data_IF_857331737335
#
_entry.id   IF_857331737335
#
_cell.length_a   1.000
_cell.length_b   1.000
_cell.length_c   1.000
_cell.angle_alpha   90.00
_cell.angle_beta   90.00
_cell.angle_gamma   90.00
#
_symmetry.space_group_name_H-M   'P 1'
#
loop_
_entity.id
_entity.type
_entity.pdbx_description
1 polymer ?
#
# COMPACT_ATOMS: atom_id res chain seq x y z
N UNK A 1 -24.10 -5.07 34.99
CA UNK A 1 -23.07 -4.08 34.34
C UNK A 1 -23.09 -4.05 33.26
N UNK A 2 -22.85 -2.61 32.41
CA UNK A 2 -22.81 -2.76 30.80
C UNK A 2 -21.52 -3.39 30.21
N UNK A 3 -21.34 -4.15 29.41
CA UNK A 3 -19.82 -4.54 28.89
C UNK A 3 -19.33 -3.64 27.58
N UNK A 4 -18.03 -2.63 28.04
CA UNK A 4 -17.88 -1.41 27.15
C UNK A 4 -16.72 -2.21 26.33
N UNK A 5 -16.92 -2.45 25.24
CA UNK A 5 -15.59 -2.75 24.06
C UNK A 5 -14.97 -0.98 23.72
N UNK A 6 -13.91 -0.86 24.07
CA UNK A 6 -13.20 0.68 24.07
C UNK A 6 -12.17 -0.37 22.40
N UNK A 7 -12.24 0.69 21.65
CA UNK A 7 -10.90 0.67 20.49
C UNK A 7 -9.79 1.62 20.50
N UNK A 8 -8.65 1.43 20.91
CA UNK A 8 -7.31 2.19 20.60
C UNK A 8 -6.84 2.30 19.03
N UNK A 9 -6.21 2.88 18.89
CA UNK A 9 -5.51 3.04 17.75
C UNK A 9 -3.77 3.05 18.05
N UNK A 10 -3.48 1.85 17.77
CA UNK A 10 -2.14 2.19 18.10
C UNK A 10 -1.14 3.07 16.85
N UNK A 11 -0.74 4.58 16.85
CA UNK A 11 -0.07 4.96 16.23
C UNK A 11 0.48 5.85 17.02
N UNK A 12 2.03 6.85 17.09
CA UNK A 12 2.40 7.54 18.15
C UNK A 12 2.06 8.67 17.81
N UNK A 13 1.28 9.15 19.26
CA UNK A 13 1.32 10.75 19.82
C UNK A 13 0.71 11.54 18.82
N UNK A 14 -0.30 12.08 18.77
CA UNK A 14 -0.37 13.26 19.37
C UNK A 14 -2.01 14.06 19.50
N UNK A 15 -2.09 14.61 20.03
CA UNK A 15 -3.93 14.92 20.47
C UNK A 15 -4.48 15.89 19.14
N UNK A 16 -4.37 15.14 18.12
CA UNK A 16 -4.92 15.94 17.07
C UNK A 16 -6.02 14.32 16.30
N UNK A 17 -6.94 14.53 15.87
CA UNK A 17 -7.77 13.21 14.89
C UNK A 17 -6.90 13.04 13.69
N UNK A 18 -5.87 11.71 14.57
CA UNK A 18 -4.95 11.74 13.16
C UNK A 18 -5.15 11.12 12.11
N UNK A 19 -4.76 12.43 10.83
CA UNK A 19 -5.47 11.54 9.64
C UNK A 19 -4.38 10.15 9.33
N UNK A 20 -4.37 9.02 9.02
CA UNK A 20 -3.60 8.28 8.70
C UNK A 20 -3.36 8.55 6.80
N UNK A 21 -1.79 8.98 7.61
CA UNK A 21 -1.25 8.89 5.58
C UNK A 21 -0.64 7.34 4.98
N UNK A 22 -0.87 7.56 3.20
CA UNK A 22 -1.09 6.47 2.50
C UNK A 22 -0.17 6.83 1.65
N UNK A 23 0.84 6.57 1.00
CA UNK A 23 1.40 7.29 -0.36
C UNK A 23 0.54 6.34 -1.58
N UNK A 24 0.23 7.13 -2.31
CA UNK A 24 -0.78 6.39 -3.84
C UNK A 24 0.21 5.77 -4.43
N UNK A 25 -0.14 4.40 -5.12
CA UNK A 25 -0.16 3.32 -5.48
C UNK A 25 0.64 2.25 -4.38
N UNK A 26 0.59 2.71 -3.39
CA UNK A 26 1.47 1.45 -2.12
C UNK A 26 0.57 0.20 -2.25
N UNK A 27 1.41 -0.61 -1.82
CA UNK A 27 0.85 -1.99 -1.68
C UNK A 27 1.04 -2.33 -0.43
N UNK A 28 -0.20 -3.32 -0.20
CA UNK A 28 0.32 -4.33 1.34
C UNK A 28 0.36 -3.05 2.56
N UNK A 29 -0.95 -1.91 2.48
CA UNK A 29 -1.11 -1.06 3.70
C UNK A 29 -1.87 -1.97 5.05
N UNK A 30 -1.71 -1.10 5.90
CA UNK A 30 -2.53 -2.34 7.26
C UNK A 30 -3.16 -1.41 8.12
N UNK A 31 -4.36 -1.13 8.10
CA UNK A 31 -5.19 -0.52 9.55
C UNK A 31 -5.23 -1.76 10.92
N UNK A 32 -4.89 -1.65 11.78
CA UNK A 32 -4.98 -2.33 12.89
C UNK A 32 -5.61 -1.55 14.05
N UNK A 33 -7.13 -2.63 14.31
CA UNK A 33 -7.76 -1.88 15.35
C UNK A 33 -7.63 -2.66 16.66
N UNK A 34 -6.91 -2.51 17.70
CA UNK A 34 -7.26 -2.64 19.06
C UNK A 34 -8.67 -2.42 19.76
N UNK A 35 -9.07 -3.86 19.59
CA UNK A 35 -10.08 -3.99 20.61
C UNK A 35 -9.97 -4.85 21.81
N UNK A 36 -10.68 -3.77 23.04
CA UNK A 36 -10.20 -4.32 24.40
C UNK A 36 -11.81 -4.41 24.92
N UNK A 37 -11.70 -5.76 25.44
CA UNK A 37 -12.91 -6.03 27.03
C UNK A 37 -12.34 -5.33 28.19
N UNK A 38 -13.10 -4.22 28.38
CA UNK A 38 -12.86 -3.60 30.33
C UNK A 38 -14.15 -3.87 30.88
N UNK A 39 -14.80 -5.16 30.33
CA UNK A 39 -15.60 -5.83 31.47
C UNK A 39 -14.11 -6.64 32.50
N UNK A 40 -15.22 -6.45 33.78
CA UNK A 40 -14.39 -6.99 35.29
C UNK A 40 -14.71 -8.41 35.22
N UNK A 41 -16.41 -9.10 34.80
CA UNK A 41 -16.99 -10.09 34.80
C UNK A 41 -17.35 -10.88 33.59
N UNK A 42 -17.02 -10.85 32.21
CA UNK A 42 -17.26 -11.72 31.39
C UNK A 42 -16.41 -11.77 30.76
N UNK A 43 -15.41 -12.46 29.54
CA UNK A 43 -15.13 -12.71 28.71
C UNK A 43 -16.25 -11.94 27.00
N UNK A 44 -15.54 -11.47 26.47
CA UNK A 44 -16.34 -11.44 24.69
C UNK A 44 -16.13 -12.59 23.98
N UNK A 45 -17.39 -12.93 23.20
CA UNK A 45 -16.29 -13.69 22.12
C UNK A 45 -17.45 -13.36 20.62
N UNK A 46 -16.92 -14.22 19.95
CA UNK A 46 -17.12 -13.44 18.68
C UNK A 46 -17.75 -11.89 18.25
N UNK A 47 -16.79 -11.65 18.35
CA UNK A 47 -16.63 -10.01 18.49
C UNK A 47 -16.22 -9.38 16.83
N UNK A 48 -17.06 -9.08 16.41
CA UNK A 48 -16.86 -8.95 14.98
C UNK A 48 -16.53 -7.19 14.74
N UNK A 49 -15.60 -6.98 13.48
CA UNK A 49 -15.76 -5.68 13.63
C UNK A 49 -15.37 -5.46 11.71
N UNK A 50 -16.30 -4.48 11.09
CA UNK A 50 -16.39 -4.61 10.10
C UNK A 50 -16.51 -3.58 9.03
N UNK A 51 -15.93 -2.99 8.61
CA UNK A 51 -15.69 -2.03 7.51
C UNK A 51 -16.82 -1.72 6.68
N UNK A 52 -17.38 -0.67 7.32
CA UNK A 52 -19.20 0.27 6.86
C UNK A 52 -18.77 0.57 5.28
N UNK A 53 -17.66 1.02 4.86
CA UNK A 53 -18.01 2.05 3.75
C UNK A 53 -16.80 1.70 3.01
N UNK A 54 -16.55 1.50 1.56
CA UNK A 54 -15.79 1.19 0.49
C UNK A 54 -15.25 1.87 0.12
N UNK A 55 -14.31 2.48 -0.69
CA UNK A 55 -13.55 3.77 -1.09
C UNK A 55 -12.85 2.99 -2.87
N UNK A 56 -13.80 3.59 -4.10
CA UNK A 56 -12.46 2.93 -5.05
C UNK A 56 -11.54 3.68 -5.09
N UNK A 57 -10.75 4.03 -4.56
CA UNK A 57 -9.49 4.71 -3.72
C UNK A 57 -8.42 3.96 -3.08
N UNK A 58 -9.27 2.78 -2.41
CA UNK A 58 -8.39 1.31 -1.63
C UNK A 58 -9.07 0.55 -1.80
N UNK A 59 -8.58 -0.90 -2.04
CA UNK A 59 -8.80 -2.17 -2.36
C UNK A 59 -8.52 -2.77 -1.18
N UNK A 60 -9.32 -2.99 0.24
CA UNK A 60 -9.68 -3.85 1.04
C UNK A 60 -9.37 -5.51 0.46
N UNK A 61 -8.47 -6.16 1.50
CA UNK A 61 -8.83 -7.29 1.48
C UNK A 61 -9.60 -8.57 1.98
N UNK A 62 -9.68 -7.77 2.81
CA UNK A 62 -11.09 -8.42 3.91
C UNK A 62 -12.27 -6.85 4.55
N UNK A 63 -13.26 -7.00 4.37
CA UNK A 63 -14.42 -6.02 4.93
C UNK A 63 -14.73 -6.00 5.92
N UNK A 64 -14.50 -7.29 6.83
CA UNK A 64 -14.80 -8.33 8.04
C UNK A 64 -13.48 -8.80 8.67
N UNK A 65 -13.38 -8.19 10.44
CA UNK A 65 -12.49 -9.44 10.39
C UNK A 65 -13.01 -9.85 11.92
N UNK A 66 -13.56 -11.24 12.58
CA UNK A 66 -13.76 -11.61 13.65
C UNK A 66 -12.74 -12.74 14.75
N UNK A 67 -12.75 -11.92 15.91
CA UNK A 67 -12.48 -12.05 16.92
C UNK A 67 -13.12 -12.95 17.69
N UNK A 68 -12.72 -14.64 18.05
CA UNK A 68 -13.38 -15.38 18.94
C UNK A 68 -13.11 -15.42 19.77
N UNK A 69 -12.28 -14.45 20.96
CA UNK A 69 -12.39 -14.29 21.97
C UNK A 69 -11.37 -13.18 22.67
N UNK A 70 -11.87 -12.68 23.30
CA UNK A 70 -10.88 -11.60 24.23
C UNK A 70 -11.23 -11.84 25.80
N UNK A 71 -10.74 -11.93 26.82
CA UNK A 71 -10.40 -12.16 27.41
C UNK A 71 -10.49 -11.10 28.67
N UNK A 72 -10.85 -11.28 29.67
CA UNK A 72 -11.24 -9.83 30.52
C UNK A 72 -9.91 -9.28 31.20
N UNK A 73 -10.23 -7.66 30.80
CA UNK A 73 -9.51 -6.60 30.75
C UNK A 73 -7.90 -7.08 29.80
N UNK A 74 -8.21 -7.56 28.71
CA UNK A 74 -7.67 -7.72 27.93
C UNK A 74 -7.72 -7.24 26.50
N UNK A 75 -6.96 -6.97 24.99
CA UNK A 75 -7.31 -6.71 24.18
C UNK A 75 -6.77 -7.62 22.89
N UNK A 76 -7.27 -7.49 21.65
CA UNK A 76 -7.11 -8.43 20.57
C UNK A 76 -7.00 -7.56 19.40
N UNK A 77 -6.18 -7.44 18.57
CA UNK A 77 -6.14 -6.62 17.36
C UNK A 77 -7.27 -7.33 15.83
N UNK A 78 -7.50 -6.34 15.22
CA UNK A 78 -8.60 -6.64 13.94
C UNK A 78 -7.38 -6.10 13.16
N UNK A 79 -7.15 -6.76 11.92
CA UNK A 79 -6.54 -6.09 11.07
C UNK A 79 -6.71 -6.05 9.60
N UNK A 80 -6.69 -4.49 9.44
CA UNK A 80 -7.34 -4.83 8.03
C UNK A 80 -6.05 -4.16 6.72
N UNK A 81 -5.66 -5.43 6.11
CA UNK A 81 -4.75 -5.26 4.64
C UNK A 81 -5.49 -4.54 3.86
N UNK A 82 -5.02 -3.52 3.08
CA UNK A 82 -5.10 -3.01 1.98
C UNK A 82 -4.11 -2.26 0.73
N UNK A 83 -4.36 -2.13 -0.54
CA UNK A 83 -3.54 -1.25 -1.35
C UNK A 83 -4.34 -0.07 -1.50
N UNK A 84 -3.50 0.75 -1.58
CA UNK A 84 -4.01 2.80 -1.90
C UNK A 84 -3.64 2.73 -3.82
N UNK A 85 -4.83 2.85 -4.07
CA UNK A 85 -4.70 3.16 -5.77
C UNK A 85 -3.99 4.55 -6.14
N UNK A 86 -3.66 4.53 -7.24
CA UNK A 86 -3.15 5.88 -8.23
C UNK A 86 -4.27 7.21 -7.72
N UNK A 87 -3.47 8.48 -7.77
CA UNK A 87 -5.11 9.15 -7.75
C UNK A 87 -4.49 10.56 -8.16
N UNK A 88 -5.39 11.60 -8.92
CA UNK A 88 -5.24 12.92 -9.33
C UNK A 88 -5.60 13.60 -7.89
N UNK A 89 -6.35 13.08 -7.03
CA UNK A 89 -7.02 13.99 -5.75
C UNK A 89 -5.63 13.88 -4.92
N UNK A 90 -4.97 14.21 -4.37
CA UNK A 90 -4.07 13.66 -3.65
C UNK A 90 -3.80 14.65 -2.07
N UNK A 91 -4.93 16.00 -2.43
CA UNK A 91 -5.59 16.36 -1.14
C UNK A 91 -7.00 15.68 -0.36
N UNK A 92 -7.24 14.78 -0.93
CA UNK A 92 -8.42 13.80 -0.84
C UNK A 92 -8.33 13.42 0.68
N UNK A 93 -9.28 13.41 1.94
CA UNK A 93 -9.28 12.97 3.12
C UNK A 93 -10.35 12.17 3.04
N UNK A 94 -10.30 10.88 3.10
CA UNK A 94 -11.49 9.80 3.01
C UNK A 94 -11.71 9.76 4.75
N UNK A 95 -12.84 9.16 4.95
CA UNK A 95 -13.58 8.81 6.67
C UNK A 95 -13.83 7.03 6.41
N UNK A 96 -12.89 6.49 6.77
CA UNK A 96 -13.50 5.09 7.19
C UNK A 96 -13.82 5.06 8.06
N UNK A 97 -15.35 4.05 7.96
CA UNK A 97 -16.37 3.87 9.13
C UNK A 97 -15.90 2.36 9.82
N UNK A 98 -15.83 1.55 10.74
CA UNK A 98 -15.96 0.86 11.52
C UNK A 98 -16.93 0.66 12.82
N UNK A 99 -17.68 -0.53 12.44
CA UNK A 99 -18.66 -0.73 13.42
C UNK A 99 -18.30 -2.45 14.00
N UNK A 100 -18.29 -1.86 15.19
CA UNK A 100 -17.88 -3.37 15.93
C UNK A 100 -19.14 -4.20 16.81
N UNK A 101 -19.33 -5.34 16.36
CA UNK A 101 -20.21 -5.99 17.35
C UNK A 101 -20.04 -7.25 17.86
N UNK A 102 -20.29 -6.90 19.37
CA UNK A 102 -19.78 -8.15 20.72
C UNK A 102 -21.24 -8.86 20.68
N UNK A 103 -20.98 -10.24 21.24
CA UNK A 103 -21.63 -11.29 21.54
C UNK A 103 -23.01 -10.79 22.37
N UNK A 104 -23.19 -9.91 23.16
CA UNK A 104 -24.02 -9.20 23.71
C UNK A 104 -25.00 -8.73 22.66
N UNK A 105 -24.99 -8.28 21.77
CA UNK A 105 -25.51 -7.40 20.71
C UNK A 105 -24.84 -5.97 21.31
N UNK A 106 -23.66 -5.79 21.75
CA UNK A 106 -22.91 -3.85 22.23
C UNK A 106 -22.83 -3.65 20.69
N UNK A 107 -22.43 -2.10 20.09
CA UNK A 107 -22.56 -2.10 19.28
C UNK A 107 -21.57 -0.74 19.28
N UNK A 108 -20.04 -0.57 18.63
CA UNK A 108 -19.69 0.73 19.13
C UNK A 108 -18.91 1.29 17.56
N UNK A 109 -18.86 2.38 16.96
CA UNK A 109 -18.05 2.90 15.61
C UNK A 109 -17.19 3.49 16.00
N UNK A 110 -16.13 3.10 14.93
CA UNK A 110 -14.71 3.71 15.16
C UNK A 110 -15.04 4.63 13.92
N UNK A 111 -14.41 6.11 13.35
CA UNK A 111 -14.21 6.57 12.40
C UNK A 111 -12.33 7.19 12.12
N UNK A 112 -12.11 6.69 11.09
CA UNK A 112 -10.52 7.18 10.65
C UNK A 112 -10.55 7.75 9.82
N UNK A 113 -9.57 9.05 9.78
CA UNK A 113 -9.32 9.85 8.67
C UNK A 113 -7.91 9.00 7.65
N UNK A 114 -8.19 9.19 6.59
CA UNK A 114 -7.44 8.50 5.68
C UNK A 114 -7.32 9.45 4.33
N UNK A 115 -5.75 9.97 4.10
CA UNK A 115 -5.41 10.84 2.80
C UNK A 115 -4.27 10.50 2.90
N UNK A 116 -4.02 10.76 1.61
CA UNK A 116 -2.29 10.90 1.09
C UNK A 116 -1.29 11.86 1.46
N UNK A 117 -0.43 11.07 1.10
CA UNK A 117 0.87 11.39 1.59
C UNK A 117 1.89 11.25 0.00
N UNK A 118 2.01 12.64 -0.24
CA UNK A 118 3.52 11.72 -1.50
C UNK A 118 4.78 11.57 -1.07
N UNK A 119 5.32 10.67 -1.93
CA UNK A 119 7.05 10.64 -1.89
C UNK A 119 7.58 12.23 -2.08
N UNK A 120 8.62 12.45 -1.52
CA UNK A 120 9.61 13.60 -1.36
C UNK A 120 10.44 13.41 -3.22
N UNK A 121 10.92 12.00 -3.25
CA UNK A 121 12.52 11.73 -4.22
C UNK A 121 12.20 10.89 -5.33
N UNK A 122 12.30 10.99 -6.45
CA UNK A 122 12.25 9.62 -7.41
C UNK A 122 13.44 8.66 -6.72
N UNK A 123 12.45 7.60 -6.88
CA UNK A 123 13.40 5.84 -6.76
C UNK A 123 13.43 5.53 -7.94
N UNK A 124 14.01 4.23 -8.29
CA UNK A 124 14.03 3.45 -8.96
C UNK A 124 14.78 1.75 -7.76
N UNK A 125 13.51 1.08 -7.83
CA UNK A 125 14.07 0.26 -6.85
C UNK A 125 14.92 -1.15 -7.39
N UNK A 126 15.44 -1.67 -6.77
CA UNK A 126 15.84 -2.86 -7.02
C UNK A 126 14.54 -4.24 -7.61
N UNK A 127 15.02 -4.43 -9.08
CA UNK A 127 14.08 -5.87 -8.83
C UNK A 127 13.53 -6.65 -8.35
N UNK A 128 12.48 -7.43 -8.35
CA UNK A 128 12.53 -8.32 -7.40
C UNK A 128 11.09 -9.51 -7.72
N UNK A 129 11.87 -10.58 -7.91
CA UNK A 129 13.22 -11.37 -7.85
C UNK A 129 14.34 -11.05 -8.45
N UNK A 130 15.54 -11.08 -8.01
CA UNK A 130 16.49 -10.52 -8.81
C UNK A 130 17.79 -11.80 -8.22
N UNK A 131 18.54 -12.93 -8.98
CA UNK A 131 18.11 -13.30 -9.96
C UNK A 131 16.77 -13.76 -10.37
N UNK A 132 15.89 -13.99 -11.60
CA UNK A 132 14.64 -14.36 -11.72
C UNK A 132 13.81 -14.84 -13.06
N UNK A 133 13.10 -15.48 -12.84
CA UNK A 133 12.80 -16.74 -13.67
C UNK A 133 11.17 -16.96 -13.59
N UNK A 134 10.01 -16.72 -14.18
CA UNK A 134 10.17 -16.21 -15.50
C UNK A 134 9.66 -14.39 -15.29
N UNK A 135 9.49 -14.12 -14.13
CA UNK A 135 8.75 -13.27 -13.90
C UNK A 135 10.00 -12.28 -12.89
N UNK A 136 9.40 -10.90 -13.01
CA UNK A 136 10.18 -9.79 -11.88
C UNK A 136 9.42 -8.50 -12.07
N UNK A 137 9.26 -8.16 -10.78
CA UNK A 137 8.52 -6.54 -10.41
C UNK A 137 9.84 -5.41 -9.99
N UNK A 138 9.67 -4.39 -11.23
CA UNK A 138 10.31 -3.36 -11.17
C UNK A 138 9.24 -2.25 -9.87
N UNK A 139 9.88 -1.59 -9.31
CA UNK A 139 9.17 -0.64 -8.51
C UNK A 139 9.86 0.31 -8.84
N UNK A 140 9.23 1.69 -8.54
CA UNK A 140 9.64 3.28 -9.11
C UNK A 140 8.42 3.97 -8.06
N UNK A 141 9.23 5.21 -7.72
CA UNK A 141 8.55 6.47 -7.04
C UNK A 141 8.82 7.55 -7.56
N UNK A 142 7.69 7.94 -7.79
CA UNK A 142 7.50 9.78 -8.67
C UNK A 142 7.17 10.63 -7.54
N UNK A 143 7.44 11.93 -7.47
CA UNK A 143 6.73 12.73 -6.14
C UNK A 143 6.17 13.99 -6.84
N UNK A 144 6.12 13.49 -8.29
CA UNK A 144 5.13 14.74 -8.66
C UNK A 144 4.49 13.73 -10.49
N UNK A 145 3.91 14.58 -10.35
CA UNK A 145 3.34 14.12 -12.53
C UNK A 145 4.42 14.22 -13.26
N UNK A 146 4.97 12.80 -13.77
CA UNK A 146 5.48 12.88 -14.94
C UNK A 146 5.76 12.49 -16.01
N UNK A 147 6.69 12.54 -17.00
CA UNK A 147 6.81 11.64 -17.89
C UNK A 147 7.56 10.64 -17.78
N UNK A 148 7.44 9.62 -17.86
CA UNK A 148 8.23 8.27 -17.78
C UNK A 148 8.50 7.06 -18.47
N UNK A 149 9.82 6.88 -18.98
CA UNK A 149 10.44 5.93 -19.28
C UNK A 149 10.80 5.23 -18.97
N UNK A 150 10.64 3.38 -18.75
CA UNK A 150 11.15 2.29 -18.22
C UNK A 150 11.52 1.66 -19.96
N UNK A 151 12.64 1.27 -19.70
CA UNK A 151 13.15 0.42 -20.63
C UNK A 151 14.56 -0.72 -20.05
N UNK A 152 14.38 -1.62 -21.11
CA UNK A 152 15.46 -3.07 -20.47
C UNK A 152 16.65 -2.31 -21.88
N UNK A 153 17.83 -3.05 -21.43
CA UNK A 153 19.28 -3.21 -22.17
C UNK A 153 19.83 -4.15 -21.92
N UNK A 154 19.95 -4.67 -23.05
CA UNK A 154 21.55 -5.58 -22.77
C UNK A 154 22.80 -5.08 -22.46
N UNK A 155 23.84 -6.12 -22.46
CA UNK A 155 25.27 -5.33 -22.49
C UNK A 155 25.57 -4.43 -23.28
N UNK A 156 25.53 -4.87 -24.14
CA UNK A 156 25.63 -3.64 -25.73
C UNK A 156 25.39 -2.30 -25.63
N UNK A 157 24.16 -2.22 -24.56
CA UNK A 157 23.48 -0.75 -24.92
C UNK A 157 21.97 -1.14 -25.33
N UNK A 158 22.31 -2.27 -26.26
CA UNK A 158 20.64 -2.60 -27.46
C UNK A 158 19.37 -2.36 -26.41
N UNK A 159 18.71 -1.70 -27.01
CA UNK A 159 17.21 -1.68 -26.37
C UNK A 159 16.28 -2.70 -26.74
N UNK A 160 15.99 -3.79 -25.58
CA UNK A 160 15.70 -5.25 -26.07
C UNK A 160 14.05 -5.24 -25.69
N UNK A 161 13.59 -4.12 -24.53
CA UNK A 161 12.00 -3.84 -24.11
C UNK A 161 11.64 -2.74 -23.56
N UNK A 162 10.95 -2.36 -23.88
CA UNK A 162 10.31 -0.72 -23.49
C UNK A 162 9.08 -1.41 -22.56
N UNK A 163 9.16 -0.97 -21.30
CA UNK A 163 7.95 -1.65 -20.17
C UNK A 163 6.88 -0.06 -19.88
N UNK A 164 7.61 0.41 -19.76
CA UNK A 164 6.41 2.21 -19.59
C UNK A 164 6.70 3.42 -20.64
N UNK A 165 6.13 3.82 -21.31
CA UNK A 165 6.70 5.11 -22.34
C UNK A 165 5.21 5.97 -22.16
N UNK A 166 4.90 6.57 -21.09
CA UNK A 166 3.63 7.55 -21.27
C UNK A 166 3.98 8.38 -19.79
N UNK A 167 2.84 9.33 -19.50
CA UNK A 167 2.84 10.46 -17.95
C UNK A 167 2.34 9.71 -17.07
N UNK A 168 2.74 9.74 -15.69
CA UNK A 168 1.49 9.12 -14.76
C UNK A 168 2.03 9.72 -14.26
N UNK A 169 1.35 9.79 -12.72
CA UNK A 169 0.70 9.97 -11.76
C UNK A 169 1.93 10.04 -10.56
N UNK A 170 1.96 10.96 -9.20
CA UNK A 170 2.59 10.99 -8.39
C UNK A 170 2.27 9.99 -7.40
N UNK A 171 3.55 9.23 -7.00
CA UNK A 171 2.82 7.76 -6.15
C UNK A 171 3.80 6.54 -6.43
N UNK A 172 3.86 5.75 -5.99
CA UNK A 172 4.55 4.06 -6.11
C UNK A 172 3.73 3.48 -7.71
N UNK A 173 4.81 2.93 -8.43
CA UNK A 173 4.16 2.76 -9.57
C UNK A 173 5.34 1.10 -9.83
N UNK A 174 4.97 0.24 -10.50
CA UNK A 174 5.06 -0.79 -10.60
C UNK A 174 4.87 -1.62 -12.05
N UNK A 175 5.81 -2.32 -12.42
CA UNK A 175 5.85 -2.71 -13.87
C UNK A 175 6.71 -3.76 -14.06
N UNK A 176 5.92 -4.90 -14.47
CA UNK A 176 6.47 -6.33 -14.42
C UNK A 176 7.17 -6.50 -15.74
N UNK A 177 8.57 -7.18 -15.82
CA UNK A 177 8.92 -7.55 -16.88
C UNK A 177 8.37 -9.66 -17.01
N UNK A 178 8.40 -10.24 -17.97
CA UNK A 178 7.53 -11.30 -17.88
C UNK A 178 8.50 -11.81 -19.12
N UNK A 179 9.56 -13.28 -18.96
CA UNK A 179 10.31 -14.09 -19.89
C UNK A 179 9.48 -14.90 -20.92
N UNK A 180 8.58 -15.22 -20.36
CA UNK A 180 7.57 -16.58 -20.64
C UNK A 180 7.05 -16.50 -22.14
N UNK A 181 7.24 -15.38 -22.77
CA UNK A 181 6.59 -15.31 -24.44
C UNK A 181 7.72 -14.03 -24.96
N UNK A 182 9.17 -14.01 -24.03
CA UNK A 182 9.78 -13.45 -24.57
C UNK A 182 11.82 -14.10 -25.42
N UNK A 183 12.34 -13.37 -26.47
CA UNK A 183 13.18 -13.75 -26.78
C UNK A 183 14.73 -13.84 -25.79
N UNK A 184 14.26 -13.31 -24.86
CA UNK A 184 15.41 -12.73 -23.57
C UNK A 184 16.13 -13.81 -23.37
N UNK A 185 17.50 -14.30 -23.39
CA UNK A 185 18.55 -14.96 -22.83
C UNK A 185 18.86 -15.02 -21.75
N UNK A 186 19.37 -16.30 -20.90
CA UNK A 186 19.88 -16.01 -19.48
C UNK A 186 20.68 -15.20 -19.41
N UNK A 187 21.34 -14.40 -18.82
CA UNK A 187 22.24 -13.19 -18.69
C UNK A 187 21.92 -11.99 -17.54
N UNK A 188 23.01 -10.80 -18.08
CA UNK A 188 22.94 -9.56 -17.14
C UNK A 188 22.46 -8.57 -18.16
N UNK A 189 21.46 -8.06 -17.80
CA UNK A 189 20.84 -6.92 -18.30
C UNK A 189 20.66 -5.70 -17.22
N UNK A 190 20.15 -4.53 -18.19
CA UNK A 190 20.06 -3.45 -17.31
C UNK A 190 19.07 -2.59 -17.28
N UNK A 191 18.06 -2.41 -16.71
CA UNK A 191 16.87 -1.36 -17.05
C UNK A 191 17.30 0.18 -16.21
N UNK A 192 16.47 0.58 -17.30
CA UNK A 192 16.51 2.43 -16.89
C UNK A 192 15.20 3.34 -16.90
N UNK A 193 15.15 3.51 -15.54
CA UNK A 193 14.14 4.75 -15.83
C UNK A 193 14.87 6.35 -16.28
N UNK A 194 14.06 6.63 -16.79
CA UNK A 194 14.19 7.76 -17.15
C UNK A 194 12.75 8.79 -16.60
N UNK A 195 12.97 10.47 -16.00
CA UNK A 195 11.78 10.86 -16.02
C UNK A 195 11.82 12.04 -16.23
N UNK A 196 11.02 13.04 -16.64
CA UNK A 196 11.02 14.26 -17.63
C UNK A 196 9.88 14.94 -16.19
N UNK A 197 9.80 15.96 -15.66
CA UNK A 197 8.93 16.43 -14.88
C UNK A 197 7.95 17.88 -15.62
N UNK A 198 6.80 16.96 -15.25
CA UNK A 198 5.71 17.80 -15.63
C UNK A 198 5.61 18.96 -15.37
N UNK A 199 6.38 19.53 -14.44
CA UNK A 199 6.25 20.56 -13.62
C UNK A 199 7.78 21.34 -13.49
N UNK A 200 7.77 22.41 -13.90
CA UNK A 200 8.88 23.73 -14.28
C UNK A 200 9.63 23.52 -12.71
N UNK A 201 9.63 22.86 -12.46
CA UNK A 201 10.31 23.09 -10.56
C UNK A 201 11.59 21.50 -10.48
N UNK A 202 11.64 20.90 -11.45
CA UNK A 202 12.32 19.68 -11.38
C UNK A 202 13.62 19.56 -12.30
N UNK A 203 14.63 19.32 -12.27
CA UNK A 203 15.88 18.31 -13.15
C UNK A 203 15.02 16.98 -13.48
N UNK A 204 15.67 16.42 -15.14
CA UNK A 204 15.25 15.33 -15.06
C UNK A 204 16.15 14.23 -14.19
N UNK A 205 15.36 12.84 -14.33
CA UNK A 205 15.78 11.98 -13.44
C UNK A 205 16.14 10.85 -13.94
N UNK A 206 17.58 10.17 -14.16
CA UNK A 206 17.74 8.91 -14.46
C UNK A 206 18.37 8.28 -13.76
N UNK A 207 17.84 6.70 -13.76
CA UNK A 207 18.99 5.61 -13.55
C UNK A 207 18.86 4.45 -13.17
N UNK A 208 19.74 3.61 -13.35
CA UNK A 208 19.91 2.41 -14.07
C UNK A 208 20.62 1.41 -13.08
N UNK A 209 19.68 0.18 -12.96
CA UNK A 209 19.75 -0.75 -11.87
C UNK A 209 20.03 -2.27 -13.69
N UNK A 210 21.18 -2.97 -12.58
CA UNK A 210 21.68 -4.05 -12.83
C UNK A 210 20.32 -5.37 -12.81
N UNK A 211 20.19 -6.32 -13.23
CA UNK A 211 19.43 -7.29 -13.06
C UNK A 211 19.76 -8.78 -13.49
N UNK A 212 19.67 -9.57 -13.10
CA UNK A 212 20.13 -10.86 -14.10
C UNK A 212 18.58 -11.77 -13.95
N UNK A 213 18.68 -12.73 -15.49
CA UNK A 213 17.44 -13.34 -15.92
C UNK A 213 18.48 -15.05 -15.97
N UNK A 214 17.96 -15.83 -15.12
CA UNK A 214 17.83 -16.99 -15.36
C UNK A 214 16.85 -18.04 -16.05
N UNK A 215 17.25 -19.06 -16.74
CA UNK A 215 16.18 -19.87 -17.58
C UNK A 215 16.42 -21.15 -17.32
#
# INVERSE_FOLDING_TARGET
>A
MKTIILIMLSASLAFTQTVYKVTPGSKGNQIILTVENESKEKELTNVKVKLMNQFSSFNFRSAEEEIEKIERGSSKEAEFSFDANITDDVNKTDTLRFLITGSEGTKQQKEILIGYELPTEYVLEQNYPNPFNPETMIKYVLPEASNVTLKVYDILGKEVAALVNENQQAGIHYSTLSTRHSTLASGVYFYQLRVSPSASSGHSFVQTKKMMILK
#
